data_IF_044587678992
#
_entry.id   IF_044587678992
#
_cell.length_a   1.000
_cell.length_b   1.000
_cell.length_c   1.000
_cell.angle_alpha   90.00
_cell.angle_beta   90.00
_cell.angle_gamma   90.00
#
_symmetry.space_group_name_H-M   'P 1'
#
loop_
_entity.id
_entity.type
_entity.pdbx_description
1 polymer ?
#
# COMPACT_ATOMS: atom_id res chain seq x y z
N UNK A 1 32.50 -9.28 -4.61
CA UNK A 1 31.94 -7.99 -4.39
C UNK A 1 30.37 -7.98 -4.75
N UNK A 2 29.41 -8.47 -3.71
CA UNK A 2 27.76 -8.19 -3.91
C UNK A 2 27.55 -7.07 -4.68
N UNK A 3 27.40 -6.26 -5.25
CA UNK A 3 26.29 -5.60 -6.41
C UNK A 3 25.32 -4.96 -4.46
N UNK A 4 25.50 -4.13 -4.23
CA UNK A 4 24.20 -3.51 -3.34
C UNK A 4 23.05 -3.67 -4.32
N UNK A 5 21.74 -4.06 -3.35
CA UNK A 5 20.38 -3.55 -4.03
C UNK A 5 20.44 -2.30 -4.95
N UNK A 6 20.14 -2.39 -5.79
CA UNK A 6 19.83 -0.33 -6.75
C UNK A 6 18.71 -0.26 -5.69
N UNK A 7 19.25 0.83 -5.20
CA UNK A 7 17.73 1.50 -4.45
C UNK A 7 17.57 2.81 -4.99
N UNK A 8 16.01 2.81 -5.49
CA UNK A 8 16.21 3.95 -6.11
C UNK A 8 15.59 4.83 -4.76
N UNK A 9 16.09 6.15 -4.73
CA UNK A 9 15.86 7.27 -3.55
C UNK A 9 14.72 7.83 -3.52
N UNK A 10 13.94 7.77 -2.25
CA UNK A 10 12.75 7.09 -1.88
C UNK A 10 11.18 6.63 -2.31
N UNK A 11 12.17 5.26 -2.83
CA UNK A 11 11.20 4.24 -3.70
C UNK A 11 11.48 2.80 -2.18
N UNK A 12 10.72 2.34 -1.45
CA UNK A 12 11.14 1.55 -0.31
C UNK A 12 9.71 0.50 -0.59
N UNK A 13 10.55 -0.48 -0.76
CA UNK A 13 10.60 -2.13 -0.92
C UNK A 13 9.61 -2.35 0.49
N UNK A 14 8.65 -2.50 1.02
CA UNK A 14 7.58 -2.99 1.84
C UNK A 14 7.95 -4.27 2.28
N UNK A 15 8.02 -5.97 1.22
CA UNK A 15 7.94 -6.79 1.12
C UNK A 15 8.96 -7.50 1.60
N UNK A 16 10.11 -6.62 1.90
CA UNK A 16 11.48 -6.68 1.97
C UNK A 16 11.86 -6.43 3.65
N UNK A 17 11.22 -4.83 4.54
CA UNK A 17 10.96 -4.34 5.53
C UNK A 17 11.66 -5.35 6.41
N UNK A 18 12.11 -4.80 7.68
CA UNK A 18 12.49 -5.25 8.85
C UNK A 18 10.59 -5.22 9.52
N UNK A 19 10.43 -6.65 10.07
CA UNK A 19 9.45 -6.92 10.61
C UNK A 19 9.34 -5.93 11.90
N UNK A 20 8.09 -5.28 11.98
CA UNK A 20 7.92 -3.93 13.36
C UNK A 20 6.98 -4.57 14.56
N UNK A 21 6.72 -5.69 13.95
CA UNK A 21 5.59 -6.76 15.36
C UNK A 21 5.71 -8.09 15.12
N UNK A 22 5.23 -9.05 16.43
CA UNK A 22 5.55 -10.00 15.90
C UNK A 22 3.69 -10.03 16.11
N UNK A 23 3.12 -9.36 17.13
CA UNK A 23 1.38 -9.16 17.37
C UNK A 23 1.00 -7.86 17.03
N UNK A 24 -0.03 -7.89 16.80
CA UNK A 24 -0.91 -6.57 16.26
C UNK A 24 -0.67 -5.75 17.07
N UNK A 25 -0.78 -5.74 18.44
CA UNK A 25 -0.65 -4.42 19.47
C UNK A 25 0.63 -4.13 19.10
N UNK A 26 1.74 -4.39 19.28
CA UNK A 26 3.22 -4.33 18.94
C UNK A 26 3.36 -3.32 17.66
N UNK A 27 2.95 -4.28 16.44
CA UNK A 27 2.90 -3.73 15.20
C UNK A 27 2.09 -2.27 15.32
N UNK A 28 0.80 -1.95 16.07
CA UNK A 28 -0.27 -0.81 15.18
C UNK A 28 0.64 0.28 16.40
N UNK A 29 1.26 -0.40 17.61
CA UNK A 29 2.23 0.92 18.51
C UNK A 29 3.20 1.45 17.93
N UNK A 30 4.21 0.59 17.07
CA UNK A 30 5.45 0.88 15.98
C UNK A 30 4.87 1.68 14.85
N UNK A 31 3.89 1.66 14.56
CA UNK A 31 3.66 2.31 13.59
C UNK A 31 2.89 3.57 13.40
N UNK A 32 2.29 3.53 15.04
CA UNK A 32 1.33 4.84 15.65
C UNK A 32 2.73 5.83 15.50
N UNK A 33 4.08 5.22 16.57
CA UNK A 33 4.59 5.99 17.08
C UNK A 33 6.01 6.30 16.18
N UNK A 34 6.21 6.27 14.70
CA UNK A 34 7.00 6.84 14.24
C UNK A 34 6.67 8.62 13.68
N UNK A 35 6.36 8.66 14.84
CA UNK A 35 5.86 10.53 15.06
C UNK A 35 6.94 11.26 14.25
N UNK A 36 8.58 11.11 13.67
CA UNK A 36 9.60 11.88 13.30
C UNK A 36 8.87 11.72 11.65
N UNK A 37 8.02 11.59 11.03
CA UNK A 37 7.67 11.35 9.92
C UNK A 37 6.52 12.35 9.55
N UNK A 38 6.90 13.34 8.95
CA UNK A 38 6.56 14.36 8.63
C UNK A 38 4.62 14.00 7.66
N UNK A 39 4.77 12.73 7.51
CA UNK A 39 3.55 12.09 6.77
C UNK A 39 2.66 11.97 8.07
N UNK A 40 1.05 12.33 6.91
CA UNK A 40 -0.05 11.95 7.94
C UNK A 40 -0.19 10.68 8.25
N UNK A 41 0.74 9.80 7.88
CA UNK A 41 0.40 8.14 8.06
C UNK A 41 1.74 7.35 8.94
N UNK A 42 1.63 6.14 9.21
CA UNK A 42 2.52 5.53 9.97
C UNK A 42 2.66 4.43 8.92
N UNK A 43 3.49 3.52 8.53
CA UNK A 43 3.62 2.28 8.16
C UNK A 43 4.73 1.38 8.35
N UNK A 44 4.28 0.36 8.48
CA UNK A 44 5.25 -1.44 8.59
C UNK A 44 4.90 -2.62 8.35
N UNK A 45 5.60 -3.08 8.08
CA UNK A 45 5.97 -4.50 7.83
C UNK A 45 5.68 -5.17 9.19
N UNK A 46 4.96 -6.29 9.61
CA UNK A 46 4.52 -7.59 10.37
C UNK A 46 4.45 -8.39 9.93
N UNK A 47 4.86 -9.58 10.98
CA UNK A 47 4.64 -10.73 11.14
C UNK A 47 4.09 -11.47 11.59
N UNK A 48 2.91 -11.30 12.08
CA UNK A 48 1.97 -11.84 12.99
C UNK A 48 2.01 -13.30 13.38
N UNK A 49 1.47 -13.66 14.71
CA UNK A 49 1.56 -15.41 14.95
C UNK A 49 1.03 -15.38 16.60
N UNK A 50 -0.46 -16.20 16.41
CA UNK A 50 -0.69 -16.08 17.47
C UNK A 50 -2.09 -16.03 17.93
N UNK A 51 -2.95 -14.91 18.74
CA UNK A 51 -3.85 -14.53 19.26
C UNK A 51 -3.97 -13.23 20.17
N UNK A 52 -4.79 -13.14 20.33
CA UNK A 52 -4.83 -11.55 21.21
C UNK A 52 -5.92 -10.52 21.10
N UNK A 53 -6.65 -10.17 22.30
CA UNK A 53 -8.04 -9.00 22.69
C UNK A 53 -7.72 -8.13 23.25
N UNK A 54 -8.29 -7.43 23.23
CA UNK A 54 -8.18 -5.60 23.73
C UNK A 54 -7.13 -4.80 22.68
N UNK A 55 -6.78 -5.25 22.02
CA UNK A 55 -5.81 -4.36 21.34
C UNK A 55 -6.09 -3.45 20.18
N UNK A 56 -5.86 -2.00 20.80
CA UNK A 56 -6.15 -0.90 20.80
C UNK A 56 -5.47 -0.13 19.56
N UNK A 57 -6.24 0.24 18.45
CA UNK A 57 -5.96 1.48 17.32
C UNK A 57 -6.15 2.87 17.54
N UNK A 58 -5.51 3.65 17.96
CA UNK A 58 -5.60 4.41 17.99
C UNK A 58 -6.13 5.26 16.81
N UNK A 59 -5.64 5.22 15.59
CA UNK A 59 -6.05 5.44 14.16
C UNK A 59 -6.74 4.71 13.41
N UNK A 60 -7.39 5.43 12.64
CA UNK A 60 -7.74 4.63 11.59
C UNK A 60 -6.75 3.66 10.29
N UNK A 61 -6.92 2.21 10.02
CA UNK A 61 -5.99 1.54 9.64
C UNK A 61 -6.24 1.23 8.49
N UNK A 62 -4.96 0.89 7.43
CA UNK A 62 -5.52 -0.19 6.48
C UNK A 62 -4.52 -1.29 6.37
N UNK A 63 -4.96 -2.81 6.12
CA UNK A 63 -3.90 -4.03 6.12
C UNK A 63 -4.25 -4.57 5.42
N UNK A 64 -3.08 -4.81 4.50
CA UNK A 64 -2.69 -5.33 3.22
C UNK A 64 -1.96 -6.67 3.66
N UNK A 65 -2.51 -8.00 3.52
CA UNK A 65 -2.08 -9.22 3.44
C UNK A 65 -1.05 -9.64 2.34
N UNK A 66 0.21 -9.60 2.73
CA UNK A 66 0.66 -10.77 1.57
C UNK A 66 1.02 -11.89 1.67
N UNK A 67 0.93 -12.63 2.78
CA UNK A 67 0.78 -14.41 2.93
C UNK A 67 0.45 -14.49 4.66
N UNK A 68 -0.12 -16.18 4.46
CA UNK A 68 -0.80 -16.78 5.92
C UNK A 68 -2.52 -16.08 6.13
N UNK A 69 -2.88 -15.70 7.18
CA UNK A 69 -3.76 -15.57 7.70
C UNK A 69 -4.39 -14.99 8.73
N UNK A 70 -5.34 -14.19 8.40
CA UNK A 70 -5.33 -13.06 9.82
C UNK A 70 -6.44 -12.85 9.84
N UNK A 71 -7.38 -13.03 11.08
CA UNK A 71 -8.40 -12.62 11.56
C UNK A 71 -8.67 -11.70 12.71
N UNK A 72 -9.46 -10.87 12.18
CA UNK A 72 -9.61 -9.68 13.28
C UNK A 72 -10.85 -9.45 13.50
N UNK A 73 -11.50 -9.20 14.09
CA UNK A 73 -13.10 -8.95 15.45
C UNK A 73 -12.92 -7.46 15.73
N UNK A 74 -14.15 -7.04 15.75
CA UNK A 74 -14.62 -5.46 16.60
C UNK A 74 -14.92 -6.10 17.39
N UNK A 75 -15.36 -4.92 18.37
CA UNK A 75 -15.95 -4.90 19.57
C UNK A 75 -17.37 -5.05 19.53
N UNK A 76 -17.88 -4.49 18.09
CA UNK A 76 -19.40 -4.97 17.73
C UNK A 76 -19.58 -6.51 17.84
N UNK A 77 -18.97 -7.33 17.19
CA UNK A 77 -18.48 -8.66 17.09
C UNK A 77 -18.41 -9.01 15.61
N UNK A 78 -18.09 -7.73 14.55
CA UNK A 78 -17.78 -7.97 13.37
C UNK A 78 -16.60 -8.67 13.35
N UNK A 79 -16.73 -9.78 12.29
CA UNK A 79 -15.65 -10.36 11.91
C UNK A 79 -15.06 -10.52 10.56
N UNK A 80 -13.47 -10.24 10.47
CA UNK A 80 -13.17 -10.35 8.82
C UNK A 80 -12.08 -11.10 8.73
N UNK A 81 -12.05 -12.18 7.70
CA UNK A 81 -10.81 -13.33 7.86
C UNK A 81 -10.10 -12.51 6.61
N UNK A 82 -8.57 -12.61 6.60
CA UNK A 82 -8.00 -11.67 5.71
C UNK A 82 -7.22 -13.13 5.00
N UNK A 83 -6.95 -13.55 3.77
CA UNK A 83 -5.42 -14.37 3.33
C UNK A 83 -5.06 -13.58 2.29
N UNK A 84 -4.01 -14.02 1.54
CA UNK A 84 -3.02 -13.51 0.60
C UNK A 84 -3.78 -12.56 -0.11
N UNK A 85 -2.93 -11.33 -0.07
CA UNK A 85 -3.57 -10.85 -1.68
C UNK A 85 -4.51 -9.49 -1.01
N UNK A 86 -5.04 -9.91 -0.20
CA UNK A 86 -6.34 -8.83 0.46
C UNK A 86 -6.35 -7.69 1.56
N UNK A 87 -6.95 -6.51 1.62
CA UNK A 87 -7.17 -5.44 2.27
C UNK A 87 -8.18 -5.27 2.98
N UNK A 88 -7.69 -4.89 4.01
CA UNK A 88 -9.00 -4.25 5.08
C UNK A 88 -8.93 -2.97 5.37
N UNK A 89 -9.84 -2.41 5.53
CA UNK A 89 -9.81 -1.07 6.70
C UNK A 89 -10.33 -1.41 7.96
N UNK A 90 -9.85 -0.89 8.67
CA UNK A 90 -10.51 -0.72 10.15
C UNK A 90 -10.15 0.83 10.74
N UNK A 91 -11.57 0.86 11.67
CA UNK A 91 -11.87 2.31 12.39
C UNK A 91 -10.39 2.35 13.27
N UNK A 92 -10.32 3.44 13.96
CA UNK A 92 -10.06 3.89 15.24
C UNK A 92 -10.80 2.79 16.47
N UNK A 93 -10.65 2.06 17.07
CA UNK A 93 -10.85 1.04 18.20
C UNK A 93 -10.00 0.01 18.97
N UNK A 94 -11.09 -1.00 19.40
CA UNK A 94 -10.56 -2.34 19.99
C UNK A 94 -10.94 -3.42 19.21
N UNK A 95 -9.50 -4.02 19.31
CA UNK A 95 -9.87 -5.47 18.45
C UNK A 95 -9.30 -6.72 19.45
N UNK A 96 -9.87 -7.68 18.55
CA UNK A 96 -9.30 -9.12 19.42
C UNK A 96 -8.57 -9.46 17.67
N UNK A 97 -7.55 -10.57 17.83
CA UNK A 97 -7.26 -11.30 16.12
C UNK A 97 -6.44 -12.57 16.18
N UNK A 98 -6.15 -13.47 15.45
CA UNK A 98 -5.74 -14.86 15.79
C UNK A 98 -5.01 -14.91 13.92
N UNK A 99 -3.45 -15.11 14.00
CA UNK A 99 -2.63 -15.59 12.80
C UNK A 99 -1.86 -15.97 12.91
N UNK A 100 -1.75 -16.84 11.32
CA UNK A 100 -1.29 -18.01 11.48
C UNK A 100 0.03 -17.50 10.15
N UNK A 101 0.90 -17.09 11.25
CA UNK A 101 1.93 -16.64 10.19
C UNK A 101 1.64 -15.44 8.75
N UNK A 102 0.99 -14.33 9.40
CA UNK A 102 0.44 -13.67 8.49
C UNK A 102 1.60 -12.50 8.58
N UNK A 103 2.30 -12.52 7.37
CA UNK A 103 2.86 -11.69 6.91
C UNK A 103 2.13 -10.21 6.22
N UNK A 104 2.05 -8.86 6.94
CA UNK A 104 1.18 -8.33 6.30
C UNK A 104 1.87 -6.82 6.29
N UNK A 105 1.64 -5.53 5.35
CA UNK A 105 1.86 -4.21 5.89
C UNK A 105 0.43 -3.51 6.36
N UNK A 106 0.77 -2.63 7.64
CA UNK A 106 0.04 -1.82 8.07
C UNK A 106 -0.04 -0.51 7.96
N UNK A 107 -0.72 0.19 7.28
CA UNK A 107 -0.45 1.50 7.05
C UNK A 107 -1.86 2.40 8.62
N UNK A 108 -1.03 2.86 8.80
CA UNK A 108 -2.44 4.31 9.82
C UNK A 108 -2.29 5.21 9.53
N UNK A 109 -3.44 5.93 9.37
CA UNK A 109 -3.99 7.15 8.76
C UNK A 109 -3.87 8.24 10.41
N UNK A 110 -2.92 8.91 10.81
CA UNK A 110 -2.94 10.02 11.46
C UNK A 110 -4.11 11.15 10.94
N UNK A 111 -5.00 10.67 10.85
CA UNK A 111 -5.92 12.10 10.31
C UNK A 111 -7.00 12.09 11.08
N UNK A 112 -7.67 13.09 11.97
CA UNK A 112 -8.55 12.82 12.87
C UNK A 112 -9.74 12.57 12.63
N UNK A 113 -10.42 13.34 11.08
CA UNK A 113 -11.23 13.46 9.83
C UNK A 113 -11.49 12.10 9.62
N UNK A 114 -10.89 11.47 9.35
CA UNK A 114 -10.58 10.25 8.40
C UNK A 114 -12.08 9.28 9.03
N UNK A 115 -13.01 8.76 8.46
CA UNK A 115 -13.83 7.81 9.21
C UNK A 115 -13.85 6.84 8.33
N UNK A 116 -13.30 5.45 8.52
CA UNK A 116 -12.58 4.33 7.25
C UNK A 116 -13.86 3.12 7.79
N UNK A 117 -14.71 2.17 7.19
CA UNK A 117 -15.71 1.30 8.07
C UNK A 117 -14.55 0.26 8.16
N UNK A 118 -14.80 -0.49 9.36
CA UNK A 118 -14.35 -2.16 9.57
C UNK A 118 -15.00 -2.87 8.39
N UNK A 119 -13.89 -3.56 8.12
CA UNK A 119 -14.31 -4.12 6.87
C UNK A 119 -13.29 -5.11 5.88
N UNK A 120 -13.62 -5.63 4.88
CA UNK A 120 -12.34 -6.60 3.88
C UNK A 120 -12.71 -5.33 2.78
N UNK A 121 -11.74 -5.10 1.80
CA UNK A 121 -12.35 -3.93 0.50
C UNK A 121 -12.33 -4.89 -0.73
N UNK A 122 -13.61 -4.92 -1.30
CA UNK A 122 -13.71 -5.01 -2.45
C UNK A 122 -13.05 -5.38 -3.71
N UNK A 123 -11.35 -5.54 -3.49
CA UNK A 123 -11.20 -5.40 -4.88
C UNK A 123 -11.18 -5.92 -5.98
N UNK A 124 -12.04 -6.76 -6.58
CA UNK A 124 -12.80 -7.14 -7.48
C UNK A 124 -13.99 -6.18 -8.04
N UNK A 125 -14.16 -5.03 -7.22
CA UNK A 125 -15.18 -3.99 -7.45
C UNK A 125 -14.89 -4.11 -8.81
N UNK A 126 -16.13 -3.30 -9.87
CA UNK A 126 -16.01 -3.27 -11.25
C UNK A 126 -15.55 -1.91 -11.21
N UNK A 127 -14.34 -1.55 -12.20
CA UNK A 127 -13.70 -0.31 -12.56
C UNK A 127 -14.54 0.50 -13.72
N UNK A 128 -14.43 1.95 -13.45
CA UNK A 128 -14.41 2.60 -14.66
C UNK A 128 -13.78 3.21 -15.40
N UNK A 129 -13.79 3.70 -16.43
CA UNK A 129 -12.76 4.14 -17.37
C UNK A 129 -11.40 5.26 -16.82
N UNK A 130 -10.71 5.30 -16.25
CA UNK A 130 -9.37 5.98 -15.91
C UNK A 130 -9.24 6.95 -16.73
N UNK A 131 -8.35 7.94 -15.81
CA UNK A 131 -8.01 9.15 -17.10
C UNK A 131 -6.46 8.25 -17.73
N UNK A 132 -5.93 8.54 -18.74
CA UNK A 132 -4.80 8.26 -19.33
C UNK A 132 -3.58 9.07 -18.80
N UNK A 133 -2.46 8.12 -18.78
CA UNK A 133 -0.95 9.29 -18.10
C UNK A 133 -1.13 10.12 -19.33
N UNK A 134 -0.60 11.46 -19.03
CA UNK A 134 0.25 12.64 -19.63
C UNK A 134 0.77 12.09 -20.89
N UNK A 135 0.21 12.24 -22.30
CA UNK A 135 0.46 12.12 -23.67
C UNK A 135 2.08 12.30 -23.70
N UNK A 136 2.52 13.34 -23.29
CA UNK A 136 4.01 14.06 -23.59
C UNK A 136 5.08 13.23 -22.65
N UNK A 137 4.44 12.32 -21.55
CA UNK A 137 5.51 11.49 -20.89
C UNK A 137 5.70 10.07 -21.55
N UNK A 138 4.92 9.73 -22.46
CA UNK A 138 4.92 8.40 -22.98
C UNK A 138 5.87 8.36 -23.72
N UNK A 139 6.31 7.01 -23.60
CA UNK A 139 7.76 6.76 -24.78
C UNK A 139 6.66 5.20 -25.19
N UNK A 140 5.75 4.96 -25.11
CA UNK A 140 4.91 3.85 -26.04
C UNK A 140 3.68 4.50 -26.11
N UNK A 141 2.56 3.43 -26.71
CA UNK A 141 1.49 4.34 -27.35
C UNK A 141 0.49 4.18 -25.92
N UNK A 142 -0.17 5.23 -26.42
CA UNK A 142 -1.29 5.49 -24.20
C UNK A 142 -2.11 4.36 -24.36
N UNK A 143 -1.74 3.73 -23.07
CA UNK A 143 -2.54 2.92 -22.34
C UNK A 143 -3.91 2.86 -22.28
N UNK A 144 -4.79 1.62 -21.94
CA UNK A 144 -6.32 1.96 -21.52
C UNK A 144 -6.21 1.92 -20.26
N UNK A 145 -6.55 2.64 -19.51
CA UNK A 145 -6.67 2.62 -18.04
C UNK A 145 -7.95 2.21 -17.41
N UNK A 146 -8.09 2.19 -16.22
CA UNK A 146 -9.33 1.66 -15.53
C UNK A 146 -9.05 1.77 -14.17
N UNK A 147 -10.25 2.29 -12.82
CA UNK A 147 -9.83 2.65 -11.58
C UNK A 147 -11.23 2.55 -11.20
N UNK A 148 -11.54 2.33 -9.90
CA UNK A 148 -12.12 2.19 -8.96
C UNK A 148 -11.92 3.06 -7.19
N UNK A 149 -11.97 3.85 -6.99
CA UNK A 149 -12.38 4.71 -5.26
C UNK A 149 -12.67 4.44 -4.61
N UNK A 150 -12.18 3.73 -3.29
CA UNK A 150 -12.51 3.41 -1.73
C UNK A 150 -13.25 4.79 -1.36
N UNK A 151 -12.22 5.61 -1.09
CA UNK A 151 -12.42 6.65 -0.61
C UNK A 151 -11.31 7.30 -1.72
N UNK A 152 -11.89 9.07 -1.63
CA UNK A 152 -11.41 10.05 -2.14
C UNK A 152 -11.45 11.26 -1.35
N UNK A 153 -11.06 11.50 -0.46
CA UNK A 153 -10.94 12.69 0.83
C UNK A 153 -9.69 13.14 0.80
N UNK A 154 -9.60 14.51 0.59
CA UNK A 154 -8.15 15.29 0.69
C UNK A 154 -8.02 15.33 1.92
N UNK A 155 -6.84 14.79 2.21
CA UNK A 155 -5.37 14.61 1.26
C UNK A 155 -5.25 13.54 1.14
N UNK A 156 -6.03 12.13 1.51
CA UNK A 156 -5.76 11.04 1.57
C UNK A 156 -7.17 10.17 0.56
N UNK A 157 -6.55 9.65 -0.50
CA UNK A 157 -7.18 8.79 -1.12
C UNK A 157 -6.78 7.30 -1.72
N UNK A 158 -7.59 6.24 -1.53
CA UNK A 158 -7.34 5.08 -2.31
C UNK A 158 -8.21 4.42 -3.24
N UNK A 159 -7.71 3.17 -3.93
CA UNK A 159 -8.76 2.92 -4.66
C UNK A 159 -7.86 1.35 -5.82
N UNK A 160 -8.45 0.68 -6.57
CA UNK A 160 -7.57 -0.38 -7.35
C UNK A 160 -7.83 0.87 -8.79
N UNK A 161 -6.47 0.57 -9.75
CA UNK A 161 -5.98 0.72 -10.73
C UNK A 161 -5.60 -0.54 -11.54
N UNK A 162 -6.11 -0.20 -13.13
CA UNK A 162 -5.64 -1.06 -13.79
C UNK A 162 -4.87 -0.55 -15.29
N UNK A 163 -3.90 -0.67 -15.89
CA UNK A 163 -3.82 -0.14 -16.96
C UNK A 163 -3.11 -1.72 -17.92
N UNK A 164 -3.47 -1.64 -19.49
CA UNK A 164 -2.61 -2.14 -20.41
C UNK A 164 -1.22 -1.72 -20.37
N UNK A 165 -0.34 -2.70 -21.35
CA UNK A 165 1.50 -1.85 -21.17
C UNK A 165 1.56 -0.81 -21.32
N UNK A 166 2.40 -0.20 -20.85
CA UNK A 166 2.97 1.20 -21.27
C UNK A 166 4.18 1.87 -20.72
N UNK A 167 5.03 2.61 -21.05
CA UNK A 167 6.11 3.43 -20.22
C UNK A 167 5.71 4.83 -20.39
N UNK A 168 6.50 5.48 -19.60
CA UNK A 168 6.52 7.29 -19.81
C UNK A 168 8.06 7.28 -19.22
N UNK A 169 8.11 8.46 -19.23
CA UNK A 169 9.73 9.37 -18.79
C UNK A 169 9.66 9.27 -17.38
N UNK A 170 10.84 10.06 -17.05
CA UNK A 170 10.59 10.05 -15.61
C UNK A 170 10.08 11.29 -15.01
N UNK A 171 9.07 11.01 -14.05
CA UNK A 171 8.57 12.42 -13.38
C UNK A 171 8.96 12.51 -12.07
N UNK A 172 9.23 13.64 -11.22
CA UNK A 172 9.45 13.76 -9.69
C UNK A 172 8.13 13.89 -9.29
N UNK A 173 7.75 12.86 -8.14
CA UNK A 173 6.45 12.65 -7.34
C UNK A 173 6.22 13.48 -6.23
N UNK A 174 5.69 14.44 -6.54
CA UNK A 174 4.89 15.86 -5.79
C UNK A 174 4.21 14.74 -4.10
N UNK A 175 3.48 13.82 -4.27
CA UNK A 175 2.92 12.88 -3.51
C UNK A 175 3.52 11.21 -3.00
N UNK A 176 3.02 11.49 -1.59
CA UNK A 176 3.36 9.92 -1.47
C UNK A 176 2.34 9.45 -2.17
N UNK A 177 2.84 7.57 -2.57
CA UNK A 177 1.80 6.88 -3.14
C UNK A 177 2.78 5.22 -2.59
N UNK A 178 1.56 4.29 -1.91
CA UNK A 178 1.80 3.35 -1.35
C UNK A 178 1.03 1.98 -2.33
N UNK A 179 1.54 1.33 -2.95
CA UNK A 179 1.44 0.27 -4.49
C UNK A 179 1.47 -1.04 -3.67
N UNK A 180 0.31 -1.75 -3.85
CA UNK A 180 0.59 -3.43 -3.81
C UNK A 180 -0.14 -4.04 -4.94
N UNK A 181 0.96 -4.45 -5.83
CA UNK A 181 0.42 -5.04 -6.97
C UNK A 181 -0.58 -6.10 -6.93
N UNK A 182 -1.28 -6.36 -7.86
CA UNK A 182 -1.89 -7.97 -7.57
C UNK A 182 -2.21 -8.33 -8.47
N UNK A 183 -1.77 -7.60 -9.81
CA UNK A 183 -1.30 -8.51 -11.19
C UNK A 183 -0.40 -7.68 -12.42
N UNK A 184 1.03 -8.60 -12.88
CA UNK A 184 1.20 -7.61 -13.82
C UNK A 184 2.59 -7.52 -12.58
N UNK A 185 3.82 -6.72 -13.29
CA UNK A 185 4.74 -6.00 -12.86
C UNK A 185 5.05 -4.56 -13.64
N UNK A 186 6.03 -4.30 -12.52
CA UNK A 186 6.60 -2.53 -13.16
C UNK A 186 8.17 -2.66 -12.79
N UNK A 187 8.93 -2.12 -13.77
CA UNK A 187 9.90 -1.47 -13.66
C UNK A 187 9.63 0.13 -13.17
N UNK A 188 10.50 0.56 -12.22
CA UNK A 188 10.87 1.72 -11.50
C UNK A 188 11.93 2.18 -12.09
N UNK A 189 12.59 3.08 -12.71
CA UNK A 189 14.38 3.49 -13.23
C UNK A 189 14.15 4.94 -13.05
N UNK A 190 15.52 5.19 -12.43
CA UNK A 190 16.08 6.73 -12.53
C UNK A 190 17.36 6.48 -12.92
N UNK A 191 18.09 6.94 -14.68
CA UNK A 191 19.11 7.04 -14.90
C UNK A 191 20.48 7.01 -14.05
N UNK A 192 20.34 7.93 -12.92
CA UNK A 192 21.24 8.30 -12.15
C UNK A 192 21.32 7.14 -11.01
N UNK A 193 20.51 6.76 -10.44
CA UNK A 193 20.08 5.58 -9.57
C UNK A 193 20.01 3.94 -10.07
N UNK A 194 19.79 3.88 -11.11
CA UNK A 194 19.31 2.42 -11.36
C UNK A 194 17.92 2.38 -12.00
N UNK A 195 17.64 0.94 -11.31
CA UNK A 195 16.17 0.44 -11.42
C UNK A 195 15.73 -0.60 -10.73
N UNK A 196 14.49 -0.44 -10.23
CA UNK A 196 14.15 -1.72 -9.37
C UNK A 196 12.36 -2.53 -9.73
N UNK A 197 12.35 -3.86 -10.14
CA UNK A 197 11.36 -4.16 -10.54
C UNK A 197 10.50 -4.77 -9.29
N UNK A 198 9.05 -4.31 -9.10
CA UNK A 198 8.35 -4.98 -8.20
C UNK A 198 7.25 -5.39 -9.17
N UNK A 199 6.68 -7.08 -8.74
CA UNK A 199 6.04 -8.43 -9.13
C UNK A 199 4.40 -8.29 -8.35
N UNK A 200 3.39 -9.15 -8.57
CA UNK A 200 2.50 -9.15 -8.36
C UNK A 200 2.39 -9.89 -6.42
N UNK A 201 2.30 -9.08 -5.82
CA UNK A 201 2.14 -9.68 -4.61
C UNK A 201 3.41 -8.54 -3.93
N UNK A 202 3.96 -7.68 -4.53
CA UNK A 202 4.90 -6.74 -3.85
C UNK A 202 3.85 -5.86 -3.09
N UNK A 203 4.53 -4.99 -2.35
CA UNK A 203 4.24 -3.60 -1.62
C UNK A 203 5.44 -3.04 -1.21
N UNK A 204 4.99 -1.93 -1.82
CA UNK A 204 6.18 -0.59 -2.17
C UNK A 204 5.62 0.69 -1.80
N UNK A 205 6.53 1.81 -1.67
CA UNK A 205 6.07 3.00 -1.19
C UNK A 205 6.83 4.34 -2.04
N UNK A 206 6.39 5.25 -3.18
CA UNK A 206 7.07 5.50 -3.47
C UNK A 206 6.50 7.58 -2.55
N UNK A 207 7.80 8.20 -2.13
CA UNK A 207 7.97 9.15 -1.28
C UNK A 207 8.00 10.65 -2.23
N UNK A 208 7.41 11.47 -1.84
CA UNK A 208 7.57 12.79 -2.52
C UNK A 208 9.03 13.03 -3.12
N UNK A 209 9.79 13.57 -4.01
CA UNK A 209 10.99 13.61 -4.25
C UNK A 209 11.30 12.36 -4.92
N UNK A 210 11.26 11.42 -5.06
CA UNK A 210 11.36 10.17 -6.03
C UNK A 210 11.16 10.66 -7.03
N UNK A 211 12.28 10.53 -8.15
CA UNK A 211 12.76 10.23 -9.42
C UNK A 211 12.90 8.99 -10.12
N UNK A 212 11.37 9.21 -11.19
CA UNK A 212 11.41 7.62 -11.85
C UNK A 212 10.42 7.31 -12.92
N UNK A 213 11.15 6.56 -14.21
CA UNK A 213 10.60 6.07 -15.19
C UNK A 213 9.42 4.90 -14.56
N UNK A 214 8.19 4.73 -15.28
CA UNK A 214 7.60 3.62 -15.49
C UNK A 214 7.90 3.15 -16.63
N UNK A 215 7.64 1.82 -16.47
CA UNK A 215 7.54 0.51 -17.35
C UNK A 215 6.34 -0.92 -17.19
N UNK A 216 5.84 -1.05 -17.32
CA UNK A 216 4.87 -2.26 -17.36
C UNK A 216 4.95 -3.07 -18.90
N UNK A 217 5.58 -4.05 -18.63
CA UNK A 217 5.54 -4.61 -19.95
C UNK A 217 4.42 -5.54 -20.19
N UNK A 218 3.33 -5.63 -19.31
CA UNK A 218 2.16 -6.24 -19.46
C UNK A 218 1.34 -5.54 -18.76
N UNK A 219 -0.24 -5.94 -18.59
CA UNK A 219 -0.94 -5.85 -18.31
C UNK A 219 -0.88 -5.59 -16.58
N UNK A 220 -1.45 -4.61 -15.99
CA UNK A 220 -1.05 -4.13 -14.25
C UNK A 220 -2.72 -3.80 -13.61
N UNK A 221 -2.53 -4.57 -12.54
CA UNK A 221 -3.40 -3.86 -11.16
C UNK A 221 -2.78 -3.84 -10.24
N UNK A 222 -3.39 -2.91 -9.54
CA UNK A 222 -2.71 -2.43 -7.95
C UNK A 222 -4.00 -2.12 -7.00
N UNK A 223 -4.10 -2.49 -6.05
CA UNK A 223 -4.18 -1.67 -4.72
C UNK A 223 -3.39 -0.29 -4.59
N UNK A 224 -3.93 1.01 -4.49
CA UNK A 224 -2.74 2.07 -4.33
C UNK A 224 -3.35 2.80 -3.29
N UNK A 225 -2.99 3.71 -2.47
CA UNK A 225 -3.03 4.32 -1.32
C UNK A 225 -2.20 5.88 -1.57
N UNK A 226 -2.90 6.96 -2.04
CA UNK A 226 -2.03 8.44 -2.44
C UNK A 226 -2.76 9.13 -1.51
N UNK A 227 -1.29 9.83 -0.83
CA UNK A 227 -1.64 11.23 0.65
C UNK A 227 -0.52 12.35 -0.73
N UNK A 228 -1.87 13.29 -1.23
CA UNK A 228 -1.26 14.64 -1.27
C UNK A 228 -1.18 15.91 -0.49
N UNK A 229 0.17 16.28 0.14
CA UNK A 229 0.38 17.47 0.69
C UNK A 229 -0.06 18.67 0.31
N UNK A 230 -0.98 18.91 1.34
CA UNK A 230 -2.24 20.45 0.94
C UNK A 230 -0.87 21.72 0.96
#
# INVERSE_FOLDING_TARGET
MQREPNVLRNVINLGVAPSCGSDLETAFRAVSLDGQSTEPFGFGRAILSGQGTGVESLFSSIIMLRDGALNIRDNNGLEITLTQGEVASLPAGIFSWEARAADCVILTIHQERLSVSFGKLDLDHPMSPGGAPNPALLTTPAPTTSRHEFQSDDPIAWGIWATTPYARHPITYSFSELMMLRRGEVTLSNPDEGSVTFVAGDIFLVRPGAVAAWDNPSDLEKFWIIHSPS
#
